data_IF_904190053528
#
_entry.id   IF_904190053528
#
_cell.length_a   1.000
_cell.length_b   1.000
_cell.length_c   1.000
_cell.angle_alpha   90.00
_cell.angle_beta   90.00
_cell.angle_gamma   90.00
#
_symmetry.space_group_name_H-M   'P 1'
#
loop_
_entity.id
_entity.type
_entity.pdbx_description
1 polymer ?
#
# COMPACT_ATOMS: atom_id res chain seq x y z
N UNK A 1 -18.92 -0.30 -28.81
CA UNK A 1 -19.51 -1.59 -27.62
C UNK A 1 -18.03 -0.96 -26.76
N UNK A 2 -17.12 -1.15 -27.35
CA UNK A 2 -16.15 -0.53 -26.49
C UNK A 2 -15.85 0.33 -25.75
N UNK A 3 -16.58 1.68 -26.05
CA UNK A 3 -16.86 2.96 -25.24
C UNK A 3 -17.56 2.51 -24.08
N UNK A 4 -18.87 1.85 -24.16
CA UNK A 4 -19.58 1.27 -23.31
C UNK A 4 -18.75 0.53 -22.20
N UNK A 5 -18.29 -0.53 -22.29
CA UNK A 5 -17.01 -1.61 -21.93
C UNK A 5 -16.47 -0.62 -20.96
N UNK A 6 -15.75 0.71 -21.20
CA UNK A 6 -14.80 1.71 -20.95
C UNK A 6 -15.76 2.30 -20.13
N UNK A 7 -17.08 2.73 -20.49
CA UNK A 7 -18.07 4.14 -19.21
C UNK A 7 -18.30 2.53 -17.84
N UNK A 8 -18.29 1.44 -18.23
CA UNK A 8 -18.93 0.60 -17.10
C UNK A 8 -18.14 0.18 -16.11
N UNK A 9 -16.39 0.14 -16.27
CA UNK A 9 -15.36 -0.03 -15.85
C UNK A 9 -15.19 0.73 -14.71
N UNK A 10 -15.26 2.49 -15.49
CA UNK A 10 -14.77 3.50 -14.81
C UNK A 10 -15.98 3.96 -13.80
N UNK A 11 -17.46 3.15 -14.13
CA UNK A 11 -18.39 3.50 -13.20
C UNK A 11 -17.84 2.42 -11.75
N UNK A 12 -17.92 1.18 -12.25
CA UNK A 12 -17.23 0.51 -11.18
C UNK A 12 -15.93 0.73 -10.43
N UNK A 13 -14.86 1.51 -10.98
CA UNK A 13 -13.61 1.55 -10.64
C UNK A 13 -14.31 3.04 -9.15
N UNK A 14 -15.21 3.66 -9.57
CA UNK A 14 -15.53 5.38 -9.17
C UNK A 14 -16.53 4.25 -7.79
N UNK A 15 -17.46 3.72 -8.12
CA UNK A 15 -18.28 3.13 -6.65
C UNK A 15 -17.53 2.51 -6.02
N UNK A 16 -16.21 1.40 -6.40
CA UNK A 16 -15.77 0.79 -5.63
C UNK A 16 -14.88 1.18 -4.98
N UNK A 17 -14.20 2.74 -4.88
CA UNK A 17 -13.67 3.57 -4.26
C UNK A 17 -14.63 3.90 -2.64
N UNK A 18 -15.83 3.95 -2.85
CA UNK A 18 -16.54 3.93 -1.79
C UNK A 18 -16.67 2.51 -1.06
N UNK A 19 -16.45 1.89 -1.31
CA UNK A 19 -17.01 0.47 -0.59
C UNK A 19 -15.65 -0.15 0.01
N UNK A 20 -14.59 -0.04 -0.64
CA UNK A 20 -13.58 -0.62 0.07
C UNK A 20 -12.51 -1.87 -0.12
N UNK A 21 -11.36 -1.47 -0.07
CA UNK A 21 -10.36 -2.33 0.24
C UNK A 21 -9.95 -2.73 -1.67
N UNK A 22 -9.22 -3.23 -1.98
CA UNK A 22 -8.28 -3.50 -3.46
C UNK A 22 -8.78 -4.66 -3.78
N UNK A 23 -9.45 -5.26 -3.24
CA UNK A 23 -9.77 -6.61 -3.42
C UNK A 23 -11.57 -6.26 -4.87
N UNK A 24 -12.14 -5.35 -4.02
CA UNK A 24 -13.72 -4.71 -5.12
C UNK A 24 -12.89 -4.18 -6.20
N UNK A 25 -12.06 -3.40 -6.06
CA UNK A 25 -11.56 -1.92 -7.00
C UNK A 25 -11.68 -2.27 -8.60
N UNK A 26 -11.14 -3.87 -8.79
CA UNK A 26 -10.98 -3.93 -10.11
C UNK A 26 -11.63 -5.40 -10.19
N UNK A 27 -12.82 -5.73 -9.49
CA UNK A 27 -13.52 -6.91 -10.00
C UNK A 27 -12.79 -8.60 -10.16
N UNK A 28 -10.92 -8.63 -10.37
CA UNK A 28 -10.25 -9.42 -10.29
C UNK A 28 -9.19 -10.07 -9.47
N UNK A 29 -9.39 -11.08 -8.72
CA UNK A 29 -8.49 -11.62 -7.56
C UNK A 29 -7.64 -12.50 -8.36
N UNK A 30 -6.59 -12.70 -8.36
CA UNK A 30 -5.10 -13.85 -8.82
C UNK A 30 -6.05 -14.76 -8.23
N UNK A 31 -5.13 -15.87 -8.76
CA UNK A 31 -5.81 -16.99 -8.10
C UNK A 31 -4.66 -17.48 -7.10
N UNK A 32 -5.38 -17.82 -5.89
CA UNK A 32 -4.98 -18.56 -4.63
C UNK A 32 -4.12 -19.38 -5.04
N UNK A 33 -2.55 -18.82 -4.32
CA UNK A 33 -0.92 -19.81 -4.46
C UNK A 33 -1.00 -20.12 -3.13
N UNK A 34 -1.23 -21.88 -3.26
CA UNK A 34 -0.79 -22.47 -2.31
C UNK A 34 0.45 -22.38 -1.26
N UNK A 35 0.64 -22.47 -0.19
CA UNK A 35 2.08 -21.70 0.34
C UNK A 35 3.13 -23.20 0.08
N UNK A 36 2.79 -24.44 -0.43
CA UNK A 36 3.76 -25.08 -0.71
C UNK A 36 4.66 -25.01 -2.46
N UNK A 37 3.33 -23.92 -3.38
CA UNK A 37 3.79 -23.29 -4.31
C UNK A 37 4.85 -21.81 -4.66
N UNK A 38 4.79 -21.48 -3.67
CA UNK A 38 5.69 -20.50 -3.26
C UNK A 38 6.83 -20.96 -3.37
N UNK A 39 7.91 -20.27 -4.88
CA UNK A 39 8.73 -20.43 -5.10
C UNK A 39 9.90 -20.30 -3.88
N UNK A 40 10.81 -21.51 -2.93
CA UNK A 40 11.80 -21.28 -2.07
C UNK A 40 12.67 -19.72 -2.92
N UNK A 41 13.19 -19.17 -1.93
CA UNK A 41 14.42 -18.19 -2.18
C UNK A 41 15.38 -18.96 -3.02
N UNK A 42 15.50 -17.70 -4.59
CA UNK A 42 16.49 -17.85 -5.87
C UNK A 42 17.51 -18.54 -4.80
N UNK A 43 17.85 -20.02 -6.20
CA UNK A 43 19.25 -20.28 -5.99
C UNK A 43 20.62 -19.62 -5.59
N UNK A 44 20.66 -18.86 -6.03
CA UNK A 44 21.73 -18.06 -5.21
C UNK A 44 21.98 -17.81 -3.96
N UNK A 45 20.98 -18.54 -2.87
CA UNK A 45 21.16 -18.61 -1.47
C UNK A 45 20.60 -17.08 -0.76
N UNK A 46 20.15 -16.06 -1.20
CA UNK A 46 19.44 -14.59 -0.99
C UNK A 46 18.59 -14.84 -0.25
N UNK A 47 18.52 -14.13 0.61
CA UNK A 47 16.78 -13.82 1.29
C UNK A 47 16.23 -13.63 0.90
N UNK A 48 14.87 -14.00 0.61
CA UNK A 48 13.72 -12.95 0.75
C UNK A 48 12.63 -13.19 1.62
N UNK A 49 11.55 -12.00 2.35
CA UNK A 49 10.61 -12.33 2.93
C UNK A 49 9.57 -13.32 2.72
N UNK A 50 9.09 -14.22 3.55
CA UNK A 50 8.23 -15.38 3.25
C UNK A 50 7.00 -14.40 2.76
N UNK A 51 6.51 -13.48 3.36
CA UNK A 51 5.63 -13.03 3.07
C UNK A 51 5.84 -11.20 2.70
N UNK A 52 4.75 -10.66 1.53
CA UNK A 52 4.85 -9.52 1.15
C UNK A 52 3.90 -8.38 2.73
N UNK A 53 5.65 -8.03 2.73
CA UNK A 53 4.91 -7.22 4.33
C UNK A 53 5.41 -5.16 4.22
N UNK A 54 3.86 -4.93 4.40
CA UNK A 54 3.78 -3.25 4.02
C UNK A 54 5.07 -3.01 5.22
N UNK A 55 6.16 -2.16 5.37
CA UNK A 55 6.67 -1.32 6.19
C UNK A 55 6.50 -0.59 7.46
N UNK A 56 6.97 -0.51 8.30
CA UNK A 56 6.84 0.97 8.75
C UNK A 56 7.39 2.17 8.49
N UNK A 57 8.95 1.67 8.15
CA UNK A 57 9.78 2.66 7.57
C UNK A 57 10.58 2.14 6.35
N UNK A 58 10.73 3.07 5.30
CA UNK A 58 11.89 2.90 4.34
C UNK A 58 13.09 3.39 4.67
N UNK A 59 14.26 2.67 4.56
CA UNK A 59 15.31 3.22 4.48
C UNK A 59 15.91 3.79 3.82
N UNK A 60 15.73 4.87 3.13
CA UNK A 60 16.63 5.92 1.97
C UNK A 60 18.10 6.06 2.02
N UNK A 61 18.83 5.16 1.26
CA UNK A 61 20.43 5.91 0.90
C UNK A 61 20.02 7.09 0.20
N UNK A 62 20.64 8.13 0.74
CA UNK A 62 20.05 9.16 -0.36
C UNK A 62 21.95 9.95 -0.90
N UNK A 63 22.19 8.75 -1.93
CA UNK A 63 22.75 9.35 -2.94
C UNK A 63 22.87 7.48 -3.89
N UNK A 64 24.33 7.67 -4.86
CA UNK A 64 24.65 6.44 -5.23
C UNK A 64 24.20 5.30 -4.61
N UNK A 65 24.16 3.74 -4.88
CA UNK A 65 24.34 2.36 -4.24
C UNK A 65 25.90 2.79 -3.56
N UNK A 66 27.06 2.95 -4.04
CA UNK A 66 28.41 2.87 -3.71
C UNK A 66 29.03 4.09 -2.99
N UNK A 67 27.76 5.09 -2.67
CA UNK A 67 28.39 6.30 -1.68
C UNK A 67 28.39 6.16 -0.31
N UNK A 68 29.48 5.90 0.24
CA UNK A 68 29.68 5.42 1.69
C UNK A 68 29.45 6.57 2.75
N UNK A 69 29.77 8.09 1.78
CA UNK A 69 29.67 9.09 2.44
C UNK A 69 27.84 9.90 2.92
N UNK A 70 26.94 9.36 1.85
CA UNK A 70 25.59 9.05 1.88
C UNK A 70 24.73 9.22 2.79
N UNK A 71 23.69 10.50 3.73
CA UNK A 71 23.22 9.68 4.62
C UNK A 71 22.09 8.81 4.98
N UNK A 72 21.63 7.87 5.38
CA UNK A 72 20.37 7.03 5.61
C UNK A 72 19.84 7.76 5.87
N UNK A 73 17.90 7.93 5.66
CA UNK A 73 17.29 8.46 6.27
C UNK A 73 16.22 7.20 6.52
N UNK A 74 15.35 7.41 7.55
CA UNK A 74 13.76 6.42 7.74
C UNK A 74 13.02 7.76 7.40
N UNK A 75 12.22 6.80 6.77
CA UNK A 75 10.93 7.77 5.80
C UNK A 75 9.70 6.76 6.25
N UNK A 76 8.68 7.18 6.95
CA UNK A 76 7.57 6.17 7.38
C UNK A 76 7.40 5.75 5.65
N UNK A 77 6.81 4.56 5.19
CA UNK A 77 6.11 3.57 3.98
C UNK A 77 5.48 4.97 2.85
N UNK A 78 4.41 5.23 3.36
CA UNK A 78 3.55 6.34 3.19
C UNK A 78 4.16 7.47 2.74
N UNK A 79 5.00 7.91 3.35
CA UNK A 79 5.59 9.48 2.85
C UNK A 79 6.55 9.40 2.20
N UNK A 80 7.18 7.92 2.07
CA UNK A 80 8.36 7.80 1.26
C UNK A 80 7.21 7.86 -0.21
N UNK A 81 6.29 7.40 -0.34
CA UNK A 81 5.97 7.06 -1.62
C UNK A 81 5.25 8.29 -1.66
N UNK A 82 4.40 9.02 -1.20
CA UNK A 82 3.96 10.07 -1.68
C UNK A 82 4.94 10.85 -1.87
N UNK A 83 6.12 10.66 -1.37
CA UNK A 83 7.31 11.62 -1.73
C UNK A 83 7.80 11.69 -2.79
N UNK A 84 8.06 10.19 -3.56
CA UNK A 84 8.44 9.67 -4.90
C UNK A 84 7.13 10.26 -6.17
N UNK A 85 6.54 9.73 -5.93
CA UNK A 85 5.30 10.27 -6.58
C UNK A 85 5.36 11.59 -6.76
N UNK A 86 5.11 12.27 -5.51
CA UNK A 86 5.23 14.04 -5.54
C UNK A 86 6.75 14.46 -6.34
N UNK A 87 7.65 13.70 -6.71
CA UNK A 87 8.52 14.66 -7.19
C UNK A 87 8.90 13.90 -8.52
N UNK A 88 7.96 12.82 -9.19
CA UNK A 88 8.18 11.85 -10.70
C UNK A 88 7.00 12.34 -11.08
N UNK A 89 5.36 12.26 -10.95
CA UNK A 89 4.64 12.45 -11.80
C UNK A 89 3.59 13.80 -11.17
N UNK A 90 3.14 14.49 -11.89
CA UNK A 90 1.95 15.79 -12.06
C UNK A 90 0.77 15.25 -11.25
N UNK A 91 0.93 16.19 -10.52
CA UNK A 91 -0.73 15.89 -9.45
C UNK A 91 -1.90 16.50 -10.43
N UNK A 92 -1.60 17.12 -11.13
CA UNK A 92 -2.72 17.48 -12.26
C UNK A 92 -3.03 15.99 -13.13
N UNK A 93 -2.48 15.44 -13.27
CA UNK A 93 -2.44 14.03 -14.01
C UNK A 93 -3.78 13.62 -13.82
N UNK A 94 -4.71 12.78 -14.39
CA UNK A 94 -5.87 12.17 -14.51
C UNK A 94 -5.87 10.87 -13.16
N UNK A 95 -6.81 10.97 -12.32
CA UNK A 95 -7.20 10.30 -11.14
C UNK A 95 -6.26 8.67 -11.67
N UNK A 96 -7.10 8.48 -12.83
CA UNK A 96 -6.16 7.07 -12.82
C UNK A 96 -5.19 6.64 -12.90
N UNK A 97 -4.23 7.93 -14.00
CA UNK A 97 -3.31 8.14 -14.33
C UNK A 97 -2.35 7.91 -12.99
N UNK A 98 -2.39 8.78 -12.26
CA UNK A 98 -1.73 9.16 -10.87
C UNK A 98 -1.88 7.47 -9.98
N UNK A 99 -3.08 6.89 -9.92
CA UNK A 99 -3.27 5.25 -9.13
C UNK A 99 -2.51 4.62 -10.07
N UNK A 100 -2.42 4.42 -11.28
CA UNK A 100 -1.43 3.42 -11.59
C UNK A 100 0.26 3.72 -11.72
N UNK A 101 0.17 4.92 -11.51
CA UNK A 101 1.97 5.19 -11.23
C UNK A 101 2.34 4.92 -9.59
N UNK A 102 1.18 5.60 -8.50
CA UNK A 102 1.54 4.84 -7.95
C UNK A 102 1.42 3.40 -7.25
N UNK A 103 0.84 2.43 -7.83
CA UNK A 103 0.71 1.12 -7.84
C UNK A 103 1.47 0.67 -8.65
N UNK A 104 2.75 1.08 -9.78
CA UNK A 104 4.04 1.26 -10.00
C UNK A 104 5.17 1.27 -9.02
N UNK A 105 4.66 2.67 -8.43
CA UNK A 105 6.09 3.12 -7.08
C UNK A 105 6.06 1.50 -6.03
N UNK A 106 4.80 1.83 -5.67
CA UNK A 106 4.82 0.42 -4.50
C UNK A 106 5.30 -0.63 -4.89
N UNK A 107 4.64 -1.39 -5.86
CA UNK A 107 5.51 -2.72 -5.89
C UNK A 107 6.90 -2.61 -6.62
N UNK A 108 7.18 -1.58 -7.13
CA UNK A 108 9.28 -1.65 -6.90
C UNK A 108 9.61 -1.30 -5.73
N UNK A 109 8.83 -0.94 -4.90
CA UNK A 109 9.40 -0.50 -3.43
C UNK A 109 9.22 -1.89 -2.90
N UNK A 110 8.31 -2.43 -2.67
CA UNK A 110 7.90 -3.91 -2.19
C UNK A 110 8.88 -4.96 -2.50
N UNK A 111 9.16 -4.90 -4.21
CA UNK A 111 9.76 -5.82 -4.26
C UNK A 111 11.47 -5.54 -3.46
N UNK A 112 12.04 -4.33 -3.76
CA UNK A 112 13.40 -3.61 -3.09
C UNK A 112 13.07 -4.71 -1.40
N UNK A 113 11.84 -4.40 -0.87
CA UNK A 113 11.56 -5.05 0.42
C UNK A 113 11.71 -6.52 0.38
N UNK A 114 10.67 -7.26 -0.47
CA UNK A 114 10.22 -8.90 -0.12
C UNK A 114 12.19 -9.65 -0.68
N UNK A 115 12.47 -8.53 -1.05
CA UNK A 115 14.00 -9.33 -1.82
C UNK A 115 15.14 -9.02 -1.27
N UNK A 116 15.18 -8.25 0.14
CA UNK A 116 16.12 -7.56 0.41
C UNK A 116 17.64 -7.20 -0.11
N UNK A 117 16.94 -6.36 -1.31
CA UNK A 117 18.03 -6.59 -2.63
C UNK A 117 19.02 -5.62 -2.15
N UNK A 118 19.32 -4.50 -1.39
CA UNK A 118 20.47 -4.40 -0.91
C UNK A 118 20.95 -5.06 0.20
N UNK A 119 20.23 -5.03 1.28
CA UNK A 119 20.71 -6.26 2.50
C UNK A 119 21.20 -7.13 2.02
N UNK A 120 21.25 -7.88 0.94
CA UNK A 120 21.93 -9.15 0.42
C UNK A 120 23.02 -8.99 -0.14
N UNK A 121 23.39 -7.95 -0.08
CA UNK A 121 24.80 -7.18 -1.01
C UNK A 121 25.28 -6.07 0.34
N UNK A 122 25.23 -6.53 1.32
CA UNK A 122 25.90 -6.13 2.67
C UNK A 122 25.67 -4.51 2.93
N UNK A 123 24.59 -4.25 2.19
CA UNK A 123 24.14 -2.27 2.59
C UNK A 123 22.88 -2.37 3.31
N UNK A 124 23.03 -1.48 4.57
CA UNK A 124 22.62 -1.17 5.45
C UNK A 124 21.12 0.02 5.63
N UNK A 125 20.54 -0.57 3.92
CA UNK A 125 19.19 0.31 3.75
C UNK A 125 18.83 -0.58 2.63
N UNK A 126 17.18 0.16 2.30
CA UNK A 126 16.10 -0.45 1.81
C UNK A 126 16.21 -0.13 -0.02
N UNK A 127 16.59 0.70 0.15
CA UNK A 127 16.46 1.85 -1.41
C UNK A 127 17.19 2.80 -1.77
N UNK A 128 17.75 3.44 -2.91
CA UNK A 128 18.10 4.54 -3.35
C UNK A 128 17.46 5.56 -3.71
N UNK A 129 18.14 7.24 -3.15
CA UNK A 129 16.98 8.35 -4.08
C UNK A 129 17.73 8.59 -5.28
N UNK A 130 18.57 7.48 -5.59
CA UNK A 130 19.24 7.35 -7.44
C UNK A 130 18.27 7.17 -8.36
N UNK A 131 17.73 7.98 -9.32
CA UNK A 131 16.92 7.43 -10.46
C UNK A 131 17.82 6.53 -11.55
N UNK A 132 18.98 6.60 -10.93
CA UNK A 132 19.71 5.34 -11.96
C UNK A 132 19.58 3.97 -11.69
N UNK A 133 18.88 3.84 -10.08
CA UNK A 133 19.19 2.60 -9.94
C UNK A 133 17.53 2.25 -9.17
N UNK A 134 16.72 3.33 -8.55
CA UNK A 134 15.47 3.15 -7.95
C UNK A 134 14.33 4.60 -8.50
N UNK A 135 13.95 4.96 -7.06
CA UNK A 135 13.40 6.58 -7.34
C UNK A 135 13.73 8.04 -7.00
N UNK A 136 13.27 9.09 -7.71
CA UNK A 136 13.75 9.99 -7.55
C UNK A 136 12.66 10.66 -5.94
N UNK A 137 13.33 10.51 -4.96
CA UNK A 137 13.13 10.78 -3.33
C UNK A 137 13.77 11.70 -3.26
N UNK A 138 13.14 12.72 -2.44
CA UNK A 138 13.69 14.04 -2.21
C UNK A 138 13.40 14.59 -0.83
N UNK A 139 14.61 15.14 -0.36
CA UNK A 139 14.18 15.08 1.33
C UNK A 139 13.67 16.67 1.20
N UNK A 140 12.65 16.65 2.52
CA UNK A 140 11.44 17.91 2.65
C UNK A 140 10.64 18.08 1.39
N UNK A 141 10.51 17.10 0.77
CA UNK A 141 9.21 17.76 -0.65
C UNK A 141 7.93 17.76 -0.47
N UNK A 142 7.31 18.51 -0.98
CA UNK A 142 5.98 19.35 -0.49
C UNK A 142 5.39 18.17 -1.35
N UNK A 143 4.46 17.07 -0.75
CA UNK A 143 3.77 16.50 -0.73
C UNK A 143 2.50 16.98 -1.70
N UNK A 144 1.96 16.63 -2.62
CA UNK A 144 0.67 17.28 -3.02
C UNK A 144 -0.88 16.57 -2.84
N UNK A 145 -2.11 17.06 -2.59
CA UNK A 145 -3.19 16.60 -2.16
C UNK A 145 -3.77 15.39 -2.73
N UNK A 146 -3.74 15.65 -4.05
CA UNK A 146 -4.48 14.63 -4.86
C UNK A 146 -3.08 13.24 -4.89
N UNK A 147 -2.41 13.55 -4.70
CA UNK A 147 -1.35 12.10 -4.33
C UNK A 147 -0.90 11.70 -3.10
N UNK A 148 -1.31 12.46 -2.39
CA UNK A 148 -1.52 11.98 -0.64
C UNK A 148 -2.48 11.09 -0.48
N UNK A 149 -3.62 11.85 -0.85
CA UNK A 149 -5.59 10.97 -1.31
C UNK A 149 -5.29 9.66 -1.42
N UNK A 150 -4.53 9.77 -2.80
CA UNK A 150 -4.62 8.62 -4.10
C UNK A 150 -3.72 7.20 -2.77
N UNK A 151 -2.02 7.71 -2.52
CA UNK A 151 -1.43 7.21 -1.70
C UNK A 151 -1.95 6.31 -0.58
N UNK A 152 -2.83 7.49 0.19
CA UNK A 152 -4.12 6.51 1.26
C UNK A 152 -4.80 5.50 1.32
N UNK A 153 -5.50 6.04 -0.21
CA UNK A 153 -6.45 5.03 -0.47
C UNK A 153 -5.64 3.33 -1.00
N UNK A 154 -4.41 3.32 -1.30
CA UNK A 154 -3.75 2.60 -2.19
C UNK A 154 -2.53 1.57 -1.39
N UNK A 155 -1.69 2.32 -0.25
CA UNK A 155 -0.71 2.08 0.49
C UNK A 155 -0.65 0.54 0.81
N UNK A 156 -1.64 -0.56 0.75
CA UNK A 156 -1.36 -1.68 1.22
C UNK A 156 -1.15 -2.61 -0.20
N UNK A 157 -1.44 -1.88 -1.34
CA UNK A 157 -1.21 -2.63 -2.53
C UNK A 157 -0.10 -2.90 -3.35
N UNK A 158 -0.11 -4.44 -3.73
CA UNK A 158 1.03 -4.10 -5.12
C UNK A 158 0.91 -5.08 -6.29
N UNK A 159 1.19 -5.08 -6.97
CA UNK A 159 1.42 -6.11 -8.43
C UNK A 159 1.99 -6.91 -8.12
N UNK A 160 1.29 -8.34 -8.64
CA UNK A 160 2.00 -9.45 -8.26
C UNK A 160 1.57 -9.99 -9.79
N UNK A 161 2.51 -10.95 -10.12
CA UNK A 161 1.51 -12.52 -11.27
C UNK A 161 1.17 -13.84 -10.29
N UNK A 162 -0.14 -14.70 -10.95
CA UNK A 162 -0.65 -15.52 -10.69
C UNK A 162 -0.27 -16.74 -9.68
N UNK A 163 1.00 -16.84 -10.39
CA UNK A 163 1.93 -17.56 -9.80
C UNK A 163 3.35 -17.26 -9.16
N UNK A 164 3.25 -16.13 -8.93
CA UNK A 164 4.28 -15.37 -7.79
C UNK A 164 3.88 -14.51 -6.70
N UNK A 165 4.04 -14.89 -5.61
CA UNK A 165 4.29 -14.10 -4.64
C UNK A 165 4.91 -12.60 -4.41
N UNK A 166 5.97 -12.55 -5.02
CA UNK A 166 7.22 -11.80 -4.91
C UNK A 166 6.31 -10.54 -5.71
N UNK A 167 6.09 -9.18 -5.78
CA UNK A 167 5.70 -8.04 -5.85
C UNK A 167 6.74 -7.77 -7.28
N UNK A 168 6.36 -7.31 -8.12
CA UNK A 168 6.90 -7.44 -9.45
C UNK A 168 7.98 -6.17 -9.58
N UNK A 169 8.94 -6.14 -9.86
CA UNK A 169 9.70 -4.98 -10.02
C UNK A 169 9.49 -4.23 -11.07
N UNK A 170 8.31 -3.36 -10.69
CA UNK A 170 7.95 -2.80 -12.20
C UNK A 170 8.64 -1.29 -12.38
N UNK A 171 9.60 -1.31 -13.35
CA UNK A 171 10.43 -0.34 -13.94
C UNK A 171 10.14 0.63 -14.90
N UNK A 172 10.08 1.43 -14.39
CA UNK A 172 9.63 2.64 -15.10
C UNK A 172 10.78 3.83 -15.64
N UNK A 173 10.05 4.81 -16.68
CA UNK A 173 10.79 5.99 -17.39
C UNK A 173 10.19 7.16 -17.33
N UNK A 174 10.39 8.44 -17.77
CA UNK A 174 10.02 9.54 -18.04
C UNK A 174 9.08 9.25 -19.39
N UNK A 175 9.84 8.31 -20.89
CA UNK A 175 9.09 8.23 -21.96
C UNK A 175 9.39 9.12 -22.69
N UNK A 176 9.52 10.28 -22.26
CA UNK A 176 9.27 11.82 -23.59
C UNK A 176 10.75 12.99 -23.54
N UNK A 177 11.88 12.73 -21.80
CA UNK A 177 12.70 13.75 -22.23
C UNK A 177 13.88 12.13 -22.37
N UNK A 178 13.62 10.96 -21.89
CA UNK A 178 14.34 10.18 -21.78
C UNK A 178 13.40 8.76 -22.00
N UNK A 179 14.45 8.18 -22.83
CA UNK A 179 13.51 6.81 -23.22
C UNK A 179 14.24 5.37 -22.66
N UNK A 180 12.94 4.49 -22.41
CA UNK A 180 13.00 3.35 -21.77
C UNK A 180 14.32 2.79 -21.94
N UNK A 181 14.98 1.82 -20.92
CA UNK A 181 15.67 0.98 -21.68
C UNK A 181 15.30 -0.32 -22.52
N UNK A 182 14.16 -0.70 -21.27
CA UNK A 182 13.71 -1.62 -21.87
C UNK A 182 12.20 -1.97 -22.29
N UNK A 183 12.11 -2.29 -23.76
CA UNK A 183 10.03 -1.97 -23.78
C UNK A 183 9.38 -2.83 -22.99
N UNK A 184 9.32 -3.15 -21.81
CA UNK A 184 8.81 -3.55 -20.68
C UNK A 184 8.07 -2.62 -19.57
N UNK A 185 8.53 -1.74 -19.94
CA UNK A 185 8.62 -0.54 -18.40
C UNK A 185 7.40 0.35 -18.89
N UNK A 186 6.98 1.08 -18.12
CA UNK A 186 6.48 2.12 -18.09
C UNK A 186 6.78 3.43 -17.92
N UNK A 187 6.23 3.58 -19.30
CA UNK A 187 6.31 5.33 -19.64
C UNK A 187 5.64 5.90 -18.69
N UNK A 188 6.02 7.29 -18.46
CA UNK A 188 5.03 7.52 -17.11
C UNK A 188 3.76 8.68 -18.21
N UNK A 189 4.86 9.35 -19.45
CA UNK A 189 3.72 10.31 -20.42
C UNK A 189 3.46 9.44 -21.12
N UNK A 190 3.21 7.97 -21.37
CA UNK A 190 2.51 6.70 -22.10
C UNK A 190 0.94 6.79 -20.90
N UNK A 191 1.62 6.31 -19.80
CA UNK A 191 0.65 6.49 -18.67
C UNK A 191 -0.46 7.25 -18.86
N UNK A 192 -0.01 8.56 -19.09
CA UNK A 192 -0.63 9.50 -19.00
C UNK A 192 -1.45 10.05 -20.45
N UNK A 193 -1.04 9.34 -21.46
CA UNK A 193 -1.93 9.55 -22.83
C UNK A 193 -2.80 8.14 -22.46
N UNK A 194 -2.49 7.18 -21.86
CA UNK A 194 -3.52 6.28 -22.03
C UNK A 194 -4.92 6.92 -20.77
N UNK A 195 -4.47 7.23 -19.20
CA UNK A 195 -5.53 7.74 -18.81
C UNK A 195 -6.01 8.94 -19.52
N UNK A 196 -5.91 9.64 -20.20
CA UNK A 196 -6.79 10.68 -21.07
C UNK A 196 -7.35 10.63 -22.02
N UNK A 197 -7.16 9.10 -22.82
CA UNK A 197 -8.45 8.12 -23.20
C UNK A 197 -9.37 7.44 -22.46
N UNK A 198 -9.52 7.44 -21.35
CA UNK A 198 -9.63 6.95 -20.45
C UNK A 198 -9.85 5.55 -20.41
N UNK A 199 -8.51 5.17 -20.25
CA UNK A 199 -8.39 3.87 -19.48
C UNK A 199 -8.21 3.83 -18.16
N UNK A 200 -8.57 3.14 -17.50
CA UNK A 200 -8.09 2.83 -15.91
C UNK A 200 -6.88 1.99 -15.64
N UNK A 201 -6.80 2.18 -14.32
CA UNK A 201 -5.39 1.66 -13.64
C UNK A 201 -5.21 0.56 -13.94
N UNK A 202 -5.77 -0.80 -13.94
CA UNK A 202 -5.34 -1.95 -14.34
C UNK A 202 -5.05 -2.07 -15.80
N UNK A 203 -5.90 -1.43 -16.43
CA UNK A 203 -5.77 -1.66 -17.73
C UNK A 203 -4.48 -0.80 -18.32
N UNK A 204 -4.22 0.41 -17.89
CA UNK A 204 -3.14 1.08 -18.10
C UNK A 204 -1.66 0.25 -17.82
N UNK A 205 -2.04 0.01 -16.18
CA UNK A 205 -0.30 -1.17 -16.11
C UNK A 205 -0.25 -2.44 -16.83
N UNK A 206 -1.69 -3.08 -16.79
CA UNK A 206 -1.57 -4.46 -18.00
C UNK A 206 -0.74 -3.99 -19.13
N UNK A 207 -1.12 -2.63 -19.79
CA UNK A 207 -0.52 -2.52 -21.26
C UNK A 207 0.96 -2.43 -21.20
N UNK A 208 1.57 -2.09 -20.65
CA UNK A 208 2.85 -2.27 -20.15
C UNK A 208 3.33 -3.12 -19.59
N UNK A 209 2.88 -3.67 -18.33
CA UNK A 209 3.81 -5.08 -17.58
C UNK A 209 3.15 -6.59 -17.83
N UNK A 210 1.57 -6.53 -18.83
CA UNK A 210 1.17 -7.25 -19.13
C UNK A 210 -0.11 -7.83 -18.59
N UNK A 211 -1.07 -8.95 -19.76
CA UNK A 211 -2.24 -9.03 -19.03
C UNK A 211 -2.19 -10.31 -18.28
N UNK A 212 -1.17 -10.66 -17.40
CA UNK A 212 -1.08 -11.82 -16.25
C UNK A 212 -0.88 -11.04 -15.39
N UNK A 213 -0.88 -9.37 -14.98
CA UNK A 213 -0.90 -9.30 -13.91
C UNK A 213 -1.88 -8.49 -12.66
N UNK A 214 -1.87 -8.95 -11.72
CA UNK A 214 -3.02 -8.56 -11.01
C UNK A 214 -2.60 -7.28 -9.69
N UNK A 215 -3.82 -6.71 -9.46
CA UNK A 215 -3.16 -6.05 -7.95
C UNK A 215 -3.67 -6.59 -6.86
N UNK A 216 -2.74 -6.84 -6.16
CA UNK A 216 -3.15 -7.77 -5.01
C UNK A 216 -2.69 -6.75 -3.67
N UNK A 217 -3.13 -7.16 -2.35
CA UNK A 217 -2.86 -6.62 -0.85
C UNK A 217 -1.86 -7.63 -0.41
N UNK A 218 -1.18 -6.65 0.47
CA UNK A 218 0.09 -7.47 1.50
C UNK A 218 -0.65 -7.69 2.35
N UNK A 219 -0.01 -9.34 2.96
CA UNK A 219 -0.85 -9.95 3.81
C UNK A 219 -0.12 -9.60 5.48
N UNK A 220 0.47 -8.88 5.21
CA UNK A 220 0.96 -7.86 6.57
C UNK A 220 1.29 -6.47 6.23
N UNK A 221 1.08 -5.66 7.55
CA UNK A 221 1.20 -3.98 7.79
C UNK A 221 2.17 -4.33 8.73
N UNK A 222 3.80 -4.39 8.61
CA UNK A 222 4.57 -4.16 10.01
C UNK A 222 4.48 -2.42 10.56
N UNK A 223 4.31 -3.23 12.17
CA UNK A 223 4.04 -1.88 12.60
C UNK A 223 2.12 -1.23 13.03
N UNK A 224 1.90 -2.37 11.85
CA UNK A 224 -0.02 -2.47 12.06
C UNK A 224 -0.25 -3.83 12.22
N UNK A 225 -0.90 -4.05 13.29
CA UNK A 225 -0.52 -5.89 13.55
C UNK A 225 -1.86 -6.42 12.69
N UNK A 226 -2.39 -5.83 11.62
CA UNK A 226 -3.41 -6.52 10.74
C UNK A 226 -3.91 -5.98 9.59
N UNK A 227 -3.91 -6.27 8.26
CA UNK A 227 -4.48 -5.53 7.16
C UNK A 227 -6.36 -5.52 7.57
N UNK A 228 -6.79 -4.57 7.03
CA UNK A 228 -8.11 -4.53 6.94
C UNK A 228 -8.91 -5.70 6.06
N UNK A 229 -10.34 -6.39 7.41
CA UNK A 229 -10.66 -7.42 6.66
C UNK A 229 -11.90 -7.82 5.37
N UNK A 230 -11.75 -6.32 5.01
CA UNK A 230 -12.00 -6.53 3.26
C UNK A 230 -13.30 -5.91 3.46
N UNK A 231 -14.08 -5.97 4.69
CA UNK A 231 -15.31 -5.57 5.29
C UNK A 231 -15.58 -4.83 6.33
N UNK A 232 -17.05 -4.08 6.39
CA UNK A 232 -17.04 -3.06 7.64
C UNK A 232 -17.52 -4.18 8.73
N UNK A 233 -17.01 -4.27 10.06
CA UNK A 233 -17.27 -4.54 11.10
C UNK A 233 -18.50 -3.64 11.99
N UNK A 234 -19.70 -4.48 11.87
CA UNK A 234 -20.72 -4.06 12.89
C UNK A 234 -21.20 -4.98 13.36
N UNK A 235 -22.40 -4.67 14.20
CA UNK A 235 -23.24 -5.48 15.14
C UNK A 235 -23.52 -6.69 14.45
N UNK A 236 -23.17 -8.20 15.12
CA UNK A 236 -23.37 -9.22 14.76
C UNK A 236 -21.86 -9.87 14.01
N UNK A 237 -20.78 -9.43 13.62
CA UNK A 237 -19.93 -9.91 13.11
C UNK A 237 -18.79 -10.48 14.02
N UNK A 238 -17.98 -10.81 13.55
CA UNK A 238 -17.32 -11.80 14.77
C UNK A 238 -16.49 -13.00 13.91
N UNK A 239 -15.26 -13.85 14.89
CA UNK A 239 -13.95 -13.94 14.31
C UNK A 239 -12.94 -13.21 14.86
N UNK A 240 -11.75 -13.32 14.10
CA UNK A 240 -10.63 -13.29 14.41
C UNK A 240 -10.21 -11.40 14.32
N UNK A 241 -10.74 -11.08 13.38
CA UNK A 241 -10.50 -9.61 13.01
C UNK A 241 -11.15 -8.89 14.24
N UNK A 242 -12.37 -9.56 14.68
CA UNK A 242 -13.36 -8.82 15.36
C UNK A 242 -12.63 -8.49 16.80
N UNK A 243 -11.82 -9.69 17.32
CA UNK A 243 -11.21 -9.99 18.59
C UNK A 243 -9.82 -8.79 18.83
N UNK A 244 -9.02 -9.26 17.66
CA UNK A 244 -7.91 -7.84 17.73
C UNK A 244 -8.24 -6.96 17.65
N UNK A 245 -9.27 -6.46 17.06
CA UNK A 245 -9.85 -4.54 17.08
C UNK A 245 -9.75 -4.48 18.46
N UNK A 246 -10.74 -5.19 19.12
CA UNK A 246 -11.26 -5.15 20.44
C UNK A 246 -9.89 -5.06 21.47
N UNK A 247 -9.23 -6.47 21.62
CA UNK A 247 -7.30 -6.34 22.20
C UNK A 247 -7.40 -4.68 21.95
N UNK A 248 -6.60 -3.76 20.53
CA UNK A 248 -6.34 -2.47 20.49
C UNK A 248 -7.58 -1.71 20.97
N UNK A 249 -8.44 -1.30 20.68
CA UNK A 249 -9.30 -0.88 21.67
C UNK A 249 -9.13 -0.41 23.07
N UNK A 250 -9.04 -2.04 23.60
CA UNK A 250 -8.54 -1.89 24.88
C UNK A 250 -6.92 -1.34 25.50
N UNK A 251 -6.19 -1.76 24.61
CA UNK A 251 -5.00 -0.84 24.66
C UNK A 251 -4.84 0.38 24.83
N UNK A 252 -6.26 1.17 24.04
CA UNK A 252 -5.97 2.09 23.70
C UNK A 252 -6.70 2.93 24.66
N UNK A 253 -7.52 2.35 24.86
CA UNK A 253 -8.63 2.92 26.20
C UNK A 253 -7.79 2.97 27.42
N UNK A 254 -6.09 2.53 27.42
CA UNK A 254 -5.74 2.79 28.55
C UNK A 254 -4.80 4.05 28.16
N UNK A 255 -4.81 4.61 27.61
CA UNK A 255 -4.36 5.66 26.93
C UNK A 255 -5.56 7.01 26.79
N UNK A 256 -6.13 6.42 26.82
CA UNK A 256 -7.68 7.32 26.08
C UNK A 256 -8.81 7.01 27.13
N UNK A 257 -8.67 7.32 28.50
CA UNK A 257 -9.64 6.56 29.37
C UNK A 257 -11.52 7.36 28.79
N UNK A 258 -11.33 8.04 27.92
CA UNK A 258 -12.74 8.45 27.39
C UNK A 258 -13.47 7.19 26.99
N UNK A 259 -12.62 6.77 26.12
CA UNK A 259 -12.80 5.33 24.96
C UNK A 259 -12.95 3.99 26.31
N UNK A 260 -14.81 3.15 26.41
CA UNK A 260 -14.89 2.02 27.16
C UNK A 260 -14.08 1.15 26.95
N UNK A 261 -13.43 0.29 27.87
CA UNK A 261 -13.22 -1.06 27.47
C UNK A 261 -13.98 -1.81 27.22
N UNK A 262 -14.06 -2.80 26.28
CA UNK A 262 -14.84 -3.99 25.76
C UNK A 262 -14.24 -5.10 26.45
N UNK A 263 -15.41 -6.43 26.31
CA UNK A 263 -14.92 -8.00 26.53
C UNK A 263 -14.11 -7.92 24.93
N UNK A 264 -13.28 -8.87 25.36
CA UNK A 264 -12.28 -9.24 23.91
C UNK A 264 -12.76 -10.89 23.69
N UNK A 265 -13.93 -10.98 23.25
CA UNK A 265 -14.37 -12.16 22.77
C UNK A 265 -15.15 -12.53 21.02
N UNK A 266 -13.97 -11.60 20.36
CA UNK A 266 -14.41 -11.83 19.23
C UNK A 266 -16.11 -12.07 18.63
N UNK A 267 -16.50 -10.87 19.32
CA UNK A 267 -18.17 -10.64 19.25
C UNK A 267 -18.49 -9.08 18.98
N UNK A 268 -18.74 -8.40 17.71
CA UNK A 268 -18.77 -7.22 17.96
C UNK A 268 -20.22 -7.18 17.84
N UNK A 269 -20.61 -6.48 19.52
CA UNK A 269 -22.15 -6.23 20.42
C UNK A 269 -22.19 -5.20 20.57
N UNK A 270 -22.92 -4.87 20.85
CA UNK A 270 -23.56 -3.08 21.53
C UNK A 270 -22.25 -2.29 21.75
N UNK A 271 -21.50 -3.06 22.90
CA UNK A 271 -20.08 -2.88 23.92
C UNK A 271 -19.65 -2.17 22.72
N UNK A 272 -19.08 -3.00 21.81
CA UNK A 272 -18.00 -2.64 20.85
C UNK A 272 -18.14 -1.56 19.72
N UNK A 273 -19.47 -1.68 19.39
CA UNK A 273 -20.10 -0.77 18.49
C UNK A 273 -20.02 0.69 19.57
N UNK A 274 -20.27 0.90 20.75
CA UNK A 274 -20.30 1.42 21.83
C UNK A 274 -18.80 2.72 22.37
N UNK A 275 -18.09 1.40 22.38
CA UNK A 275 -16.81 1.57 22.22
C UNK A 275 -16.03 2.49 20.74
N UNK A 276 -16.38 1.80 19.76
CA UNK A 276 -15.79 2.45 18.59
C UNK A 276 -16.20 3.91 18.29
N UNK A 277 -17.79 4.04 18.41
CA UNK A 277 -18.44 5.24 18.48
C UNK A 277 -17.68 6.50 19.00
N UNK A 278 -17.27 6.48 20.31
CA UNK A 278 -16.42 6.84 21.15
C UNK A 278 -15.30 7.23 20.70
N UNK A 279 -14.17 6.29 20.39
CA UNK A 279 -13.13 6.00 19.68
C UNK A 279 -13.24 6.95 17.94
N UNK A 280 -13.94 7.17 17.73
CA UNK A 280 -14.43 7.73 16.37
C UNK A 280 -14.59 9.57 16.64
N UNK A 281 -15.34 9.65 17.79
CA UNK A 281 -15.63 11.06 18.19
C UNK A 281 -14.27 11.63 18.53
N UNK A 282 -13.55 10.73 19.97
CA UNK A 282 -12.19 11.22 20.05
C UNK A 282 -11.25 11.85 19.21
N UNK A 283 -11.40 10.98 17.96
CA UNK A 283 -10.38 11.09 16.50
C UNK A 283 -10.72 11.70 15.43
N UNK A 284 -11.91 12.17 15.38
CA UNK A 284 -12.89 13.27 14.53
C UNK A 284 -13.04 12.36 13.63
N UNK A 285 -13.16 11.22 13.80
CA UNK A 285 -14.08 10.62 12.28
C UNK A 285 -15.58 10.80 12.68
N UNK A 286 -16.22 10.18 11.61
CA UNK A 286 -17.89 9.88 11.64
C UNK A 286 -18.12 8.88 13.01
N UNK A 287 -18.67 9.60 13.94
CA UNK A 287 -19.24 8.20 14.87
C UNK A 287 -20.37 7.09 14.55
N UNK A 288 -19.76 6.71 13.27
CA UNK A 288 -21.28 5.76 13.20
C UNK A 288 -21.16 4.83 14.22
N UNK A 289 -20.36 4.00 14.96
CA UNK A 289 -19.96 2.78 15.78
C UNK A 289 -19.88 1.53 14.81
N UNK A 290 -19.62 1.81 13.69
CA UNK A 290 -19.26 0.90 12.50
C UNK A 290 -17.91 1.35 12.64
N UNK A 291 -16.83 -0.14 12.26
CA UNK A 291 -15.57 -0.21 12.14
C UNK A 291 -15.39 -0.35 10.23
N UNK A 292 -15.34 0.74 9.88
CA UNK A 292 -14.71 0.76 8.32
C UNK A 292 -13.69 0.94 8.08
N UNK A 293 -13.33 1.31 6.95
CA UNK A 293 -12.00 1.19 6.24
C UNK A 293 -11.22 2.32 7.05
N UNK A 294 -11.43 3.15 7.00
CA UNK A 294 -10.68 4.92 7.67
C UNK A 294 -10.84 4.52 9.51
N UNK A 295 -11.50 3.66 10.14
CA UNK A 295 -11.89 3.56 11.39
C UNK A 295 -10.97 2.52 11.88
N UNK A 296 -10.64 1.30 11.04
CA UNK A 296 -9.78 0.25 11.08
C UNK A 296 -8.53 0.83 11.10
N UNK A 297 -7.82 1.73 9.78
CA UNK A 297 -6.78 2.37 9.86
C UNK A 297 -6.18 3.34 11.19
N UNK A 298 -7.51 3.93 11.56
CA UNK A 298 -7.10 4.88 12.61
C UNK A 298 -6.81 4.06 14.02
N UNK A 299 -7.64 3.04 14.42
CA UNK A 299 -7.56 2.16 15.26
C UNK A 299 -6.06 1.62 15.36
N UNK A 300 -5.16 0.53 14.31
CA UNK A 300 -4.49 0.55 14.12
C UNK A 300 -2.97 1.69 14.25
N UNK A 301 -3.07 2.75 13.71
CA UNK A 301 -2.03 4.25 14.01
C UNK A 301 -2.23 4.19 15.24
N UNK A 302 -3.11 4.34 16.40
CA UNK A 302 -3.67 4.81 17.49
C UNK A 302 -2.68 3.72 18.57
N UNK A 303 -2.92 2.34 18.08
CA UNK A 303 -2.41 1.19 18.92
C UNK A 303 -1.24 1.09 18.41
N UNK A 304 -0.44 1.32 17.27
CA UNK A 304 0.76 1.38 17.48
C UNK A 304 1.47 3.30 18.22
N UNK A 305 1.08 4.02 18.37
CA UNK A 305 1.42 5.17 18.95
C UNK A 305 1.19 5.07 20.53
N UNK A 306 0.14 4.26 20.93
CA UNK A 306 0.27 4.25 22.42
C UNK A 306 1.27 2.64 23.14
N UNK A 307 1.31 1.32 21.95
CA UNK A 307 1.87 0.16 22.72
C UNK A 307 3.37 0.42 22.18
N UNK A 308 4.21 1.78 21.40
CA UNK A 308 5.63 1.77 21.18
C UNK A 308 5.90 0.35 20.50
N UNK A 309 4.95 0.06 20.05
CA UNK A 309 6.03 -1.43 19.23
C UNK A 309 6.67 -0.91 18.28
N UNK A 310 6.58 0.11 17.45
CA UNK A 310 7.51 0.62 17.05
C UNK A 310 8.70 1.43 17.09
N UNK A 311 9.20 1.50 18.95
CA UNK A 311 9.91 1.83 19.74
C UNK A 311 11.18 1.02 20.30
N UNK A 312 10.54 -0.40 19.58
CA UNK A 312 11.03 -2.27 20.48
C UNK A 312 11.62 -2.93 19.65
N UNK A 313 11.65 -2.38 18.61
CA UNK A 313 12.06 -3.36 16.85
C UNK A 313 13.48 -2.72 16.83
#
# INVERSE_FOLDING_TARGET
>A
AQQAVKMAFRAEASFERLVIGPHTLFAEYPPKIEESEVKPVDESGEIVLSRVVIPEYIVVHDGSVNDTTAPNYYERYRDYIKNVASSEIYATWPDDTIRANILAIMSFTLNRVYTEWYRNKGKDFTITSSTAYDHKWIRGRNVFDSISRITDELFENYLSRPDVRQPILTQYCDGRRVQCRNRGWMTQWGSKSLGDQGYSPIEILRYFYGNDMYINVAEEISGIPSSWPGYDLNIGATGEKVLQMQEQLNVIAGAYPAIPKVNVDGIYGEQTSASVRKFQNVFGLPATGITDYQTWYKIQEIYVAVSRIAELS
#
